data_IF_755804601355
#
_entry.id   IF_755804601355
#
_cell.length_a   1.000
_cell.length_b   1.000
_cell.length_c   1.000
_cell.angle_alpha   90.00
_cell.angle_beta   90.00
_cell.angle_gamma   90.00
#
_symmetry.space_group_name_H-M   'P 1'
#
loop_
_entity.id
_entity.type
_entity.pdbx_description
1 polymer ?
#
# COMPACT_ATOMS: atom_id res chain seq x y z
N UNK A 1 -18.68 14.90 35.96
CA UNK A 1 -18.19 16.56 36.27
C UNK A 1 -19.28 17.83 36.10
N UNK A 2 -20.15 17.92 36.97
CA UNK A 2 -21.43 18.80 37.01
C UNK A 2 -21.26 20.18 38.06
N UNK A 3 -21.17 21.58 37.44
CA UNK A 3 -20.72 22.49 37.99
C UNK A 3 -22.33 23.25 38.19
N UNK A 4 -22.34 23.59 39.60
CA UNK A 4 -23.25 24.05 40.54
C UNK A 4 -23.19 25.43 40.11
N UNK A 5 -24.47 26.30 39.48
CA UNK A 5 -24.28 27.52 38.67
C UNK A 5 -24.34 28.83 40.17
N UNK A 6 -23.34 29.24 40.13
CA UNK A 6 -23.11 30.88 41.24
C UNK A 6 -23.38 32.03 40.24
N UNK A 7 -24.88 32.48 40.28
CA UNK A 7 -24.87 33.84 39.28
C UNK A 7 -23.82 34.50 40.17
N UNK A 8 -23.12 35.70 38.91
CA UNK A 8 -22.35 36.78 39.35
C UNK A 8 -23.23 37.80 38.70
N UNK A 9 -23.74 38.83 39.64
CA UNK A 9 -24.14 40.29 38.48
C UNK A 9 -22.99 40.82 38.25
N UNK A 10 -23.15 41.62 36.93
CA UNK A 10 -22.22 42.69 36.27
C UNK A 10 -22.62 43.81 36.24
N UNK A 11 -22.36 44.64 36.96
CA UNK A 11 -23.59 45.85 36.44
C UNK A 11 -22.29 46.54 35.50
N UNK A 12 -23.80 46.73 34.43
CA UNK A 12 -23.52 47.47 33.24
C UNK A 12 -22.72 49.08 33.15
N UNK A 13 -21.36 48.62 33.04
CA UNK A 13 -20.80 50.30 32.40
C UNK A 13 -21.01 50.38 30.77
N UNK A 14 -21.70 50.66 30.46
CA UNK A 14 -21.59 51.48 28.81
C UNK A 14 -20.50 53.04 28.91
N UNK A 15 -19.92 52.22 27.97
CA UNK A 15 -19.03 53.03 26.71
C UNK A 15 -18.18 51.97 26.10
N UNK A 16 -18.23 52.55 24.64
CA UNK A 16 -16.71 52.18 24.03
C UNK A 16 -17.07 50.73 23.14
N UNK A 17 -17.95 50.14 22.09
CA UNK A 17 -18.25 49.08 21.63
C UNK A 17 -18.58 49.70 20.02
N UNK A 18 -18.10 50.02 19.73
CA UNK A 18 -17.53 49.88 17.77
C UNK A 18 -16.38 49.48 17.25
N UNK A 19 -15.43 49.64 18.00
CA UNK A 19 -14.00 48.66 17.53
C UNK A 19 -13.99 47.30 17.58
N UNK A 20 -14.70 46.38 18.55
CA UNK A 20 -14.73 45.42 19.16
C UNK A 20 -15.62 44.30 18.23
N UNK A 21 -16.46 44.81 17.33
CA UNK A 21 -17.54 44.17 16.56
C UNK A 21 -16.60 43.58 15.33
N UNK A 22 -16.14 44.67 14.56
CA UNK A 22 -15.15 44.25 13.18
C UNK A 22 -14.05 42.87 13.55
N UNK A 23 -13.42 42.99 14.70
CA UNK A 23 -12.11 41.75 14.80
C UNK A 23 -13.48 40.52 15.41
N UNK A 24 -14.38 40.80 15.80
CA UNK A 24 -15.19 39.54 15.88
C UNK A 24 -16.19 38.50 15.09
N UNK A 25 -16.50 39.41 14.04
CA UNK A 25 -17.03 39.02 13.02
C UNK A 25 -15.84 38.46 12.57
N UNK A 26 -14.56 38.69 11.83
CA UNK A 26 -13.42 38.56 11.17
C UNK A 26 -13.10 37.06 11.50
N UNK A 27 -12.83 37.30 12.63
CA UNK A 27 -12.37 35.91 13.77
C UNK A 27 -13.65 34.90 13.32
N UNK A 28 -14.99 35.03 13.23
CA UNK A 28 -15.64 33.77 13.34
C UNK A 28 -16.24 33.41 11.39
N UNK A 29 -15.92 34.26 11.24
CA UNK A 29 -15.62 34.01 9.71
C UNK A 29 -14.38 32.98 9.06
N UNK A 30 -12.85 33.31 9.64
CA UNK A 30 -12.20 32.15 10.07
C UNK A 30 -12.22 31.20 10.26
N UNK A 31 -12.93 30.94 11.60
CA UNK A 31 -13.10 29.78 12.53
C UNK A 31 -13.90 28.94 11.53
N UNK A 32 -15.44 29.62 10.95
CA UNK A 32 -16.03 28.44 9.56
C UNK A 32 -15.69 28.11 8.68
N UNK A 33 -14.83 28.95 8.14
CA UNK A 33 -13.86 28.74 7.05
C UNK A 33 -12.53 27.51 7.26
N UNK A 34 -11.81 27.76 8.59
CA UNK A 34 -11.03 26.83 8.91
C UNK A 34 -11.87 25.16 9.23
N UNK A 35 -13.20 25.48 9.86
CA UNK A 35 -13.86 24.16 10.20
C UNK A 35 -14.51 23.48 8.79
N UNK A 36 -15.00 24.32 7.59
CA UNK A 36 -15.38 23.88 6.07
C UNK A 36 -14.47 22.79 5.48
N UNK A 37 -12.57 23.69 5.72
CA UNK A 37 -11.70 23.41 5.06
C UNK A 37 -11.30 22.16 6.11
N UNK A 38 -10.94 21.22 7.29
CA UNK A 38 -10.99 20.83 7.61
C UNK A 38 -12.38 19.08 7.17
N UNK A 39 -13.30 19.65 7.47
CA UNK A 39 -14.27 18.59 6.49
C UNK A 39 -14.07 18.69 4.97
N UNK A 40 -13.02 19.15 4.40
CA UNK A 40 -13.09 18.99 3.16
C UNK A 40 -11.77 17.88 3.23
N UNK A 41 -10.96 18.07 4.20
CA UNK A 41 -9.57 17.27 3.83
C UNK A 41 -9.99 15.71 4.75
N UNK A 42 -10.84 15.79 5.54
CA UNK A 42 -11.38 14.56 6.10
C UNK A 42 -12.11 13.69 5.25
N UNK A 43 -12.74 14.52 4.18
CA UNK A 43 -13.56 13.95 2.89
C UNK A 43 -12.37 13.28 1.96
N UNK A 44 -11.41 13.87 1.60
CA UNK A 44 -10.71 13.38 1.06
C UNK A 44 -9.68 12.03 1.57
N UNK A 45 -9.20 12.00 3.33
CA UNK A 45 -9.02 11.09 3.90
C UNK A 45 -9.95 10.01 3.59
N UNK A 46 -11.04 9.69 3.84
CA UNK A 46 -12.19 8.75 3.91
C UNK A 46 -12.40 8.08 2.39
N UNK A 47 -12.42 8.86 1.39
CA UNK A 47 -12.98 8.62 0.12
C UNK A 47 -12.13 8.98 -1.33
N UNK A 48 -11.12 9.82 -0.96
CA UNK A 48 -10.09 9.85 -1.85
C UNK A 48 -9.38 8.94 -2.67
N UNK A 49 -9.73 7.61 -2.52
CA UNK A 49 -9.37 6.26 -3.11
C UNK A 49 -10.18 6.60 -4.33
N UNK A 50 -11.48 6.61 -4.29
CA UNK A 50 -12.45 6.16 -5.54
C UNK A 50 -12.30 6.92 -6.47
N UNK A 51 -11.86 8.38 -6.18
CA UNK A 51 -11.28 9.01 -7.73
C UNK A 51 -9.50 8.69 -8.35
N UNK A 52 -8.85 7.81 -7.64
CA UNK A 52 -7.79 7.52 -7.20
C UNK A 52 -7.67 7.08 -9.01
N UNK A 53 -6.16 7.24 -9.69
CA UNK A 53 -5.46 6.56 -10.65
C UNK A 53 -5.22 5.05 -10.59
N UNK A 54 -6.03 4.51 -10.67
CA UNK A 54 -5.27 2.89 -10.35
C UNK A 54 -5.56 1.94 -11.02
N UNK A 55 -6.59 2.21 -12.67
CA UNK A 55 -6.70 1.40 -13.59
C UNK A 55 -5.60 1.55 -14.66
N UNK A 56 -4.50 0.78 -14.88
CA UNK A 56 -3.58 1.36 -16.09
C UNK A 56 -4.39 1.09 -17.44
N UNK A 57 -5.41 0.29 -17.63
CA UNK A 57 -6.02 0.16 -18.78
C UNK A 57 -6.80 1.70 -19.23
N UNK A 58 -7.31 2.36 -17.99
CA UNK A 58 -8.45 3.47 -18.35
C UNK A 58 -9.87 3.16 -18.59
N UNK A 59 -10.17 2.07 -18.06
CA UNK A 59 -11.64 1.03 -18.48
C UNK A 59 -12.37 1.42 -17.28
N UNK A 60 -11.84 1.83 -15.87
CA UNK A 60 -12.63 2.30 -15.05
C UNK A 60 -13.30 3.55 -14.68
N UNK A 61 -14.49 3.84 -14.89
CA UNK A 61 -15.22 5.07 -14.89
C UNK A 61 -15.03 5.53 -13.61
N UNK A 62 -14.57 6.50 -13.10
CA UNK A 62 -14.68 7.32 -11.97
C UNK A 62 -15.67 8.64 -11.74
N UNK A 63 -16.67 8.30 -10.89
CA UNK A 63 -18.16 8.75 -10.77
C UNK A 63 -17.16 9.93 -10.41
N UNK A 64 -18.64 11.35 -10.45
CA UNK A 64 -17.86 12.32 -9.60
C UNK A 64 -18.25 12.26 -7.80
N UNK A 65 -17.53 12.86 -7.44
CA UNK A 65 -17.93 12.76 -5.80
C UNK A 65 -17.90 14.44 -5.20
N UNK A 66 -19.51 14.51 -4.72
CA UNK A 66 -19.87 16.05 -4.12
C UNK A 66 -18.71 16.34 -3.29
N UNK A 67 -18.55 15.31 -2.18
CA UNK A 67 -18.31 15.01 -0.83
C UNK A 67 -16.50 15.60 -0.98
N UNK A 68 -16.17 15.78 -2.64
CA UNK A 68 -14.46 16.16 -2.54
C UNK A 68 -14.70 17.61 -3.14
N UNK A 69 -15.66 17.98 -3.83
CA UNK A 69 -15.51 19.47 -4.52
C UNK A 69 -15.53 20.44 -3.21
N UNK A 70 -14.93 21.53 -3.30
CA UNK A 70 -14.87 22.90 -2.44
C UNK A 70 -16.60 23.19 -2.22
N UNK A 71 -17.20 23.04 -3.44
CA UNK A 71 -18.45 23.85 -3.19
C UNK A 71 -19.17 23.60 -2.09
N UNK A 72 -19.11 22.06 -2.18
CA UNK A 72 -20.28 21.41 -1.35
C UNK A 72 -19.85 21.63 -0.07
N UNK A 73 -18.48 22.09 -0.11
CA UNK A 73 -18.60 22.15 1.73
C UNK A 73 -18.16 23.85 1.81
N UNK A 74 -19.09 24.74 0.89
CA UNK A 74 -19.50 26.18 1.05
C UNK A 74 -17.97 27.25 0.74
N UNK A 75 -16.82 26.42 -0.32
CA UNK A 75 -16.34 27.83 -0.54
C UNK A 75 -16.57 27.95 -2.06
N UNK A 76 -16.57 29.15 -2.43
CA UNK A 76 -16.62 30.07 -3.78
C UNK A 76 -15.14 29.80 -4.37
N UNK A 77 -15.65 29.86 -5.52
CA UNK A 77 -13.68 30.16 -6.58
C UNK A 77 -13.23 31.29 -6.12
N UNK A 78 -13.97 32.38 -6.17
CA UNK A 78 -13.25 33.22 -5.24
C UNK A 78 -11.67 33.05 -3.84
N UNK A 79 -12.55 32.30 -2.93
CA UNK A 79 -12.27 31.92 -1.93
C UNK A 79 -10.74 30.73 -2.06
N UNK A 80 -10.54 30.30 -3.37
CA UNK A 80 -9.67 28.92 -3.35
C UNK A 80 -8.35 29.64 -3.34
N UNK A 81 -8.26 30.92 -3.59
CA UNK A 81 -6.44 31.40 -3.10
C UNK A 81 -6.70 32.33 -1.70
N UNK A 82 -7.75 32.17 -0.84
CA UNK A 82 -7.78 32.72 0.54
C UNK A 82 -6.63 31.73 1.80
N UNK A 83 -6.06 32.55 2.30
CA UNK A 83 -5.33 31.30 3.29
C UNK A 83 -6.28 31.49 4.52
N UNK A 84 -6.06 29.90 4.60
CA UNK A 84 -7.47 29.89 5.67
C UNK A 84 -6.23 28.33 7.36
N UNK A 85 -6.31 29.38 8.19
CA UNK A 85 -5.68 28.47 9.51
C UNK A 85 -6.49 27.22 9.46
N UNK A 86 -5.39 25.82 9.36
CA UNK A 86 -5.31 24.79 9.46
C UNK A 86 -4.47 24.70 10.92
N UNK A 87 -4.17 25.54 11.99
CA UNK A 87 -3.56 24.87 12.88
C UNK A 87 -2.63 23.66 12.67
N UNK A 88 -2.22 22.70 13.48
CA UNK A 88 -1.90 21.33 13.19
C UNK A 88 -2.61 20.31 12.75
N UNK A 89 -3.48 20.51 11.79
CA UNK A 89 -4.29 19.63 11.06
C UNK A 89 -3.78 18.95 9.99
N UNK A 90 -2.67 19.73 9.32
CA UNK A 90 -1.32 19.69 8.13
C UNK A 90 -0.27 19.81 9.09
N UNK A 91 0.38 19.57 8.42
CA UNK A 91 2.46 20.50 8.80
C UNK A 91 2.10 21.72 8.59
N UNK A 92 1.02 22.57 8.03
CA UNK A 92 1.15 23.39 7.62
C UNK A 92 -0.08 24.47 8.86
N UNK A 93 0.39 25.52 9.32
CA UNK A 93 -0.53 26.12 9.96
C UNK A 93 -1.25 26.88 9.13
N UNK A 94 -1.12 27.38 7.73
CA UNK A 94 -2.01 28.23 6.97
C UNK A 94 -2.16 27.95 5.73
N UNK A 95 -3.18 27.42 4.74
CA UNK A 95 -2.96 27.02 3.61
C UNK A 95 -4.21 27.61 2.48
N UNK A 96 -4.48 27.45 1.46
CA UNK A 96 -5.19 28.00 0.47
C UNK A 96 -5.94 26.97 0.41
N UNK A 97 -7.23 26.83 -0.40
CA UNK A 97 -7.78 25.54 -1.03
C UNK A 97 -7.10 25.04 -2.36
N UNK A 98 -6.62 25.81 -2.70
CA UNK A 98 -5.50 25.22 -4.06
C UNK A 98 -4.86 24.74 -3.59
N UNK A 99 -3.71 25.01 -2.50
CA UNK A 99 -2.73 24.48 -1.89
C UNK A 99 -3.01 23.10 -1.31
N UNK A 100 -4.46 23.21 -0.53
CA UNK A 100 -4.70 21.79 0.01
C UNK A 100 -5.36 20.67 -1.02
N UNK A 101 -5.97 20.79 -1.93
CA UNK A 101 -6.40 19.73 -2.85
C UNK A 101 -5.40 19.44 -4.09
N UNK A 102 -4.29 20.32 -4.13
CA UNK A 102 -3.02 19.69 -4.49
C UNK A 102 -2.16 18.45 -4.01
N UNK A 103 -2.32 18.96 -2.82
CA UNK A 103 -1.35 18.18 -1.78
C UNK A 103 -2.26 17.21 -1.42
N UNK A 104 -3.47 17.08 -1.26
CA UNK A 104 -4.66 15.77 -1.01
C UNK A 104 -4.78 14.56 -2.34
N UNK A 105 -5.04 15.61 -3.60
CA UNK A 105 -5.15 15.25 -5.05
C UNK A 105 -3.91 13.92 -4.97
N UNK A 106 -2.77 14.43 -4.64
CA UNK A 106 -1.31 13.61 -5.18
C UNK A 106 -1.04 12.95 -4.07
N UNK A 107 -1.54 12.97 -2.81
CA UNK A 107 -1.66 11.53 -1.91
C UNK A 107 -2.55 10.42 -1.84
N UNK A 108 -3.84 11.03 -1.90
CA UNK A 108 -4.58 10.15 -1.97
C UNK A 108 -5.62 9.61 -2.99
N UNK A 109 -5.56 10.64 -4.20
CA UNK A 109 -6.09 10.13 -5.58
C UNK A 109 -5.02 10.22 -6.78
N UNK A 110 -3.76 9.73 -6.56
CA UNK A 110 -2.62 9.73 -7.31
C UNK A 110 -2.67 8.09 -7.98
N UNK A 111 -1.51 7.32 -8.22
CA UNK A 111 -1.60 6.08 -8.83
C UNK A 111 -1.47 5.11 -7.39
N UNK A 112 -2.15 5.49 -5.89
CA UNK A 112 -2.08 4.86 -4.98
C UNK A 112 -3.64 5.40 -4.32
N UNK A 113 -4.35 4.38 -4.07
CA UNK A 113 -5.86 4.46 -3.38
C UNK A 113 -5.50 3.75 -1.58
N UNK A 114 -5.54 5.08 -0.80
CA UNK A 114 -5.34 4.30 0.56
C UNK A 114 -6.75 4.48 1.34
N UNK A 115 -6.90 3.36 1.74
CA UNK A 115 -8.33 3.36 2.48
C UNK A 115 -7.84 2.75 3.94
N UNK A 116 -8.41 3.36 4.95
CA UNK A 116 -7.21 3.31 6.34
C UNK A 116 -8.79 4.09 7.35
N UNK A 117 -9.09 4.79 6.99
CA UNK A 117 -10.12 5.71 8.27
C UNK A 117 -11.12 4.43 8.54
N UNK A 118 -11.60 3.35 7.92
CA UNK A 118 -12.20 2.62 8.74
C UNK A 118 -11.69 1.91 9.85
N UNK A 119 -10.32 1.85 10.36
CA UNK A 119 -9.95 1.37 11.06
C UNK A 119 -9.96 1.99 12.75
N UNK A 120 -10.29 1.22 13.75
CA UNK A 120 -10.71 1.61 15.21
C UNK A 120 -9.66 2.07 15.58
N UNK A 121 -8.71 1.72 15.91
CA UNK A 121 -7.51 2.62 16.99
C UNK A 121 -6.90 4.28 16.20
N UNK A 122 -7.09 5.21 16.84
CA UNK A 122 -7.10 6.47 16.43
C UNK A 122 -5.52 6.68 16.36
N UNK A 123 -4.21 5.07 16.61
CA UNK A 123 -2.58 5.24 17.02
C UNK A 123 -2.64 4.82 15.51
N UNK A 124 -2.88 4.02 15.12
CA UNK A 124 -3.19 3.15 13.79
C UNK A 124 -3.54 4.73 12.38
N UNK A 125 -4.40 5.22 12.90
CA UNK A 125 -5.04 5.99 12.20
C UNK A 125 -4.20 7.49 11.66
N UNK A 126 -3.17 7.72 12.95
CA UNK A 126 -2.39 8.80 13.04
C UNK A 126 -0.79 8.05 12.55
N UNK A 127 -0.40 7.34 12.50
CA UNK A 127 0.28 6.22 11.82
C UNK A 127 0.65 6.68 10.28
N UNK A 128 -1.19 5.99 9.48
CA UNK A 128 -0.82 6.47 8.39
C UNK A 128 -1.07 7.32 7.59
N UNK A 129 -1.99 7.99 8.41
CA UNK A 129 -1.73 9.53 8.05
C UNK A 129 -0.28 10.37 8.23
N UNK A 130 0.61 10.06 9.33
CA UNK A 130 1.96 10.86 9.31
C UNK A 130 2.92 10.18 7.98
N UNK A 131 2.59 8.74 7.74
CA UNK A 131 3.48 7.98 6.87
C UNK A 131 2.79 8.42 5.27
N UNK A 132 1.90 9.16 5.00
CA UNK A 132 1.50 8.93 3.76
C UNK A 132 1.26 10.70 3.62
N UNK A 133 1.26 11.76 4.39
CA UNK A 133 0.90 13.49 4.31
C UNK A 133 2.58 14.20 4.49
N UNK A 134 3.14 13.59 5.32
CA UNK A 134 4.59 14.29 5.59
C UNK A 134 5.21 13.85 4.71
N UNK A 135 6.20 15.05 4.09
CA UNK A 135 7.01 15.18 2.80
C UNK A 135 8.56 14.38 3.44
N UNK A 136 8.70 14.63 4.77
CA UNK A 136 9.78 13.23 4.91
C UNK A 136 9.76 12.01 4.83
N UNK A 137 8.13 11.42 4.51
CA UNK A 137 8.18 10.29 4.30
C UNK A 137 7.97 10.01 2.90
N UNK A 138 7.67 10.52 2.37
CA UNK A 138 7.30 10.80 0.47
C UNK A 138 8.21 9.73 -0.42
N UNK A 139 8.17 8.77 -0.64
CA UNK A 139 9.20 7.69 -1.54
C UNK A 139 9.47 8.79 -2.66
N UNK A 140 11.04 9.08 -1.98
CA UNK A 140 12.10 9.12 -3.37
C UNK A 140 13.46 8.30 -3.40
N UNK A 141 13.01 7.89 -4.88
CA UNK A 141 14.04 6.81 -5.07
C UNK A 141 15.46 7.58 -6.01
N UNK A 142 16.40 6.90 -5.70
CA UNK A 142 17.83 7.00 -6.50
C UNK A 142 17.64 6.63 -7.61
N UNK A 143 18.31 7.07 -8.60
CA UNK A 143 18.61 7.14 -9.92
C UNK A 143 18.72 5.61 -9.83
N UNK A 144 19.68 4.83 -9.58
CA UNK A 144 20.59 3.24 -9.45
C UNK A 144 18.94 2.77 -8.74
N UNK A 145 17.99 2.98 -8.12
CA UNK A 145 17.64 2.44 -7.16
C UNK A 145 16.28 2.27 -8.36
N UNK A 146 15.82 3.30 -9.37
CA UNK A 146 14.90 3.20 -10.47
C UNK A 146 15.53 2.18 -11.42
N UNK A 147 16.57 2.28 -12.47
CA UNK A 147 16.80 1.62 -12.75
C UNK A 147 17.27 -0.03 -12.18
N UNK A 148 17.55 -0.23 -10.91
CA UNK A 148 16.88 -1.79 -10.64
C UNK A 148 15.57 -2.21 -10.87
N UNK A 149 14.84 -1.09 -10.21
CA UNK A 149 13.00 -1.15 -10.68
C UNK A 149 12.46 -2.05 -11.85
N UNK A 150 13.41 -0.88 -13.34
CA UNK A 150 13.09 -1.06 -14.63
C UNK A 150 13.76 -2.45 -15.03
N UNK A 151 14.91 -2.96 -14.58
CA UNK A 151 16.01 -3.92 -14.90
C UNK A 151 15.12 -5.41 -14.26
N UNK A 152 14.21 -5.14 -13.30
CA UNK A 152 13.65 -6.38 -12.68
C UNK A 152 12.08 -6.50 -13.57
N UNK A 153 11.27 -5.57 -13.82
CA UNK A 153 10.37 -5.39 -14.99
C UNK A 153 11.03 -5.78 -16.26
N UNK A 154 12.09 -5.81 -16.98
CA UNK A 154 12.44 -6.34 -17.97
C UNK A 154 12.96 -7.46 -17.58
N UNK A 155 13.27 -7.96 -16.82
CA UNK A 155 13.58 -9.63 -16.40
C UNK A 155 12.24 -10.44 -16.57
N UNK A 156 11.30 -9.89 -15.87
CA UNK A 156 9.68 -10.77 -15.74
C UNK A 156 9.07 -10.70 -16.72
N UNK A 157 9.22 -9.46 -17.72
CA UNK A 157 8.63 -9.73 -19.07
C UNK A 157 9.31 -10.23 -20.00
N UNK A 158 10.73 -10.38 -19.81
CA UNK A 158 11.82 -11.00 -20.90
C UNK A 158 11.42 -12.71 -20.95
N UNK A 159 11.07 -13.10 -19.10
CA UNK A 159 10.97 -14.46 -19.41
C UNK A 159 9.88 -15.09 -19.77
N UNK A 160 8.79 -14.20 -19.48
CA UNK A 160 7.43 -14.45 -19.85
C UNK A 160 7.34 -15.04 -21.48
N UNK A 161 7.58 -13.75 -22.61
CA UNK A 161 8.14 -13.37 -23.66
C UNK A 161 8.92 -14.90 -24.02
N UNK A 162 10.00 -15.32 -23.64
CA UNK A 162 11.00 -16.08 -24.18
C UNK A 162 9.89 -17.62 -23.49
N UNK A 163 8.88 -17.76 -22.49
CA UNK A 163 8.59 -19.25 -22.50
C UNK A 163 7.30 -19.19 -23.20
N UNK A 164 6.85 -18.00 -23.74
CA UNK A 164 5.53 -18.16 -24.78
C UNK A 164 6.19 -18.25 -26.23
N UNK A 165 7.29 -18.08 -26.37
CA UNK A 165 8.05 -17.94 -27.81
C UNK A 165 8.42 -19.33 -27.96
N UNK A 166 9.07 -20.45 -26.54
CA UNK A 166 9.53 -21.62 -26.75
C UNK A 166 8.81 -22.77 -26.87
N UNK A 167 7.25 -22.44 -25.99
CA UNK A 167 6.80 -23.26 -25.54
C UNK A 167 5.24 -23.13 -25.76
N UNK A 168 5.09 -23.08 -27.05
CA UNK A 168 4.01 -22.86 -27.64
C UNK A 168 2.67 -23.55 -26.96
N UNK A 169 1.51 -23.41 -26.77
CA UNK A 169 0.57 -24.20 -26.56
C UNK A 169 0.41 -24.58 -25.13
N UNK A 170 1.74 -24.82 -24.32
CA UNK A 170 2.08 -24.80 -22.83
C UNK A 170 1.28 -24.16 -22.01
N UNK A 171 0.07 -24.64 -20.67
CA UNK A 171 -0.02 -23.32 -19.93
C UNK A 171 1.58 -23.20 -19.11
N UNK A 172 1.33 -21.80 -19.00
CA UNK A 172 2.33 -21.39 -18.13
C UNK A 172 1.79 -20.64 -16.49
N UNK A 173 0.93 -19.50 -17.06
CA UNK A 173 -0.15 -19.36 -15.74
C UNK A 173 0.76 -17.61 -15.97
N UNK A 174 1.33 -16.56 -17.16
CA UNK A 174 2.33 -15.79 -16.43
C UNK A 174 1.62 -14.91 -16.14
N UNK A 175 2.96 -13.74 -15.72
CA UNK A 175 2.69 -12.70 -15.34
C UNK A 175 2.15 -11.75 -15.91
N UNK A 176 2.09 -11.43 -17.03
CA UNK A 176 1.71 -10.75 -18.34
C UNK A 176 0.55 -9.31 -17.48
N UNK A 177 1.31 -8.04 -17.48
CA UNK A 177 0.48 -7.05 -16.92
C UNK A 177 0.92 -7.18 -15.67
N UNK A 178 1.29 -7.53 -14.73
CA UNK A 178 1.44 -7.88 -13.35
C UNK A 178 2.52 -7.48 -13.23
N UNK A 179 3.85 -7.23 -13.95
CA UNK A 179 4.88 -7.80 -13.54
C UNK A 179 5.86 -6.90 -12.56
N UNK A 180 4.90 -5.94 -11.92
CA UNK A 180 4.77 -4.66 -11.02
C UNK A 180 4.99 -5.72 -9.62
N UNK A 181 4.70 -7.11 -9.52
CA UNK A 181 4.94 -7.44 -8.33
C UNK A 181 6.14 -8.72 -8.04
N UNK A 182 7.38 -8.53 -9.25
CA UNK A 182 8.48 -8.91 -8.96
C UNK A 182 9.22 -7.84 -8.07
N UNK A 183 9.58 -6.42 -8.55
CA UNK A 183 10.06 -5.30 -7.69
C UNK A 183 9.40 -4.69 -6.66
N UNK A 184 8.28 -5.57 -6.08
CA UNK A 184 7.64 -5.50 -5.24
C UNK A 184 8.11 -6.37 -4.25
N UNK A 185 7.81 -7.65 -4.20
CA UNK A 185 8.54 -8.89 -3.47
C UNK A 185 9.91 -8.44 -3.79
N UNK A 186 11.08 -7.76 -4.52
CA UNK A 186 12.23 -7.48 -4.10
C UNK A 186 12.44 -6.46 -3.08
N UNK A 187 11.48 -5.71 -3.35
CA UNK A 187 11.70 -4.72 -1.98
C UNK A 187 10.73 -4.78 -0.64
N UNK A 188 9.97 -5.88 -1.04
CA UNK A 188 9.32 -6.44 0.77
C UNK A 188 10.58 -6.71 1.70
N UNK A 189 11.65 -7.91 0.38
CA UNK A 189 12.42 -8.63 1.19
C UNK A 189 13.39 -8.11 1.31
N UNK A 190 14.28 -6.96 0.76
CA UNK A 190 15.04 -6.08 0.89
C UNK A 190 15.24 -4.92 2.08
N UNK A 191 13.57 -4.65 2.22
CA UNK A 191 13.14 -3.42 3.35
C UNK A 191 12.81 -4.34 4.83
N UNK A 192 12.29 -5.45 4.34
CA UNK A 192 11.74 -6.62 5.87
C UNK A 192 13.29 -6.96 6.16
N UNK A 193 14.01 -7.73 5.67
CA UNK A 193 16.21 -8.03 6.34
C UNK A 193 16.74 -6.65 6.50
N UNK A 194 16.31 -5.42 6.26
CA UNK A 194 16.89 -4.43 6.73
C UNK A 194 15.41 -3.95 8.11
N UNK A 195 14.40 -4.51 8.16
CA UNK A 195 13.82 -4.53 9.34
C UNK A 195 14.34 -5.75 10.50
N UNK A 196 15.34 -6.35 9.67
CA UNK A 196 15.32 -7.72 11.35
C UNK A 196 14.80 -8.86 10.71
N UNK A 197 13.86 -9.09 9.47
CA UNK A 197 13.12 -10.19 9.22
C UNK A 197 14.18 -11.27 8.48
N UNK A 198 13.75 -12.30 9.28
CA UNK A 198 15.23 -13.74 8.95
C UNK A 198 14.57 -14.18 7.76
N UNK A 199 12.89 -14.95 7.49
CA UNK A 199 12.08 -15.23 7.02
C UNK A 199 11.07 -15.09 6.42
N UNK A 200 10.81 -15.13 4.82
CA UNK A 200 9.52 -14.84 4.44
C UNK A 200 9.05 -16.00 3.99
N UNK A 201 7.36 -16.73 4.11
CA UNK A 201 7.11 -17.54 3.85
C UNK A 201 5.89 -17.23 2.57
N UNK A 202 5.59 -17.86 1.79
CA UNK A 202 4.99 -17.11 0.01
C UNK A 202 3.71 -18.09 0.05
N UNK A 203 2.94 -17.63 0.23
CA UNK A 203 1.59 -18.37 -0.61
C UNK A 203 0.93 -18.00 -1.14
N UNK A 204 1.03 -18.10 -2.85
CA UNK A 204 0.67 -17.78 -4.40
C UNK A 204 -0.41 -18.62 -4.56
N UNK A 205 -1.64 -18.08 -6.09
CA UNK A 205 -2.02 -19.19 -7.10
C UNK A 205 -0.97 -19.42 -7.93
N UNK A 206 -1.61 -19.93 -8.86
CA UNK A 206 -0.45 -20.26 -10.35
C UNK A 206 -0.28 -19.03 -10.88
N UNK A 207 -0.83 -17.90 -10.84
CA UNK A 207 -0.59 -16.69 -11.70
C UNK A 207 0.90 -16.12 -11.36
N UNK A 208 2.00 -16.02 -12.55
CA UNK A 208 3.25 -15.49 -12.26
C UNK A 208 4.28 -16.67 -11.27
N UNK A 209 3.62 -17.88 -11.09
CA UNK A 209 4.17 -18.69 -9.88
C UNK A 209 5.55 -18.57 -10.49
N UNK A 210 6.07 -19.16 -11.91
CA UNK A 210 7.05 -19.22 -12.57
C UNK A 210 7.68 -18.16 -12.10
N UNK A 211 7.53 -16.95 -12.69
CA UNK A 211 7.92 -16.04 -12.59
C UNK A 211 8.47 -15.40 -11.08
N UNK A 212 7.84 -15.62 -10.30
CA UNK A 212 8.48 -15.69 -9.12
C UNK A 212 9.40 -16.84 -8.43
N UNK A 213 9.08 -18.00 -9.16
CA UNK A 213 10.20 -19.14 -8.81
C UNK A 213 11.46 -18.55 -9.67
N UNK A 214 11.40 -18.43 -10.88
CA UNK A 214 12.92 -17.72 -11.44
C UNK A 214 13.66 -16.70 -11.13
N UNK A 215 12.75 -15.27 -10.89
CA UNK A 215 13.19 -13.73 -10.72
C UNK A 215 13.28 -13.56 -9.28
N UNK A 216 12.67 -14.32 -7.85
CA UNK A 216 12.45 -13.90 -6.76
C UNK A 216 13.17 -15.34 -5.74
N UNK A 217 12.89 -16.41 -6.43
CA UNK A 217 13.44 -17.49 -5.46
C UNK A 217 14.89 -17.71 -6.17
N UNK A 218 15.36 -17.74 -7.32
CA UNK A 218 15.83 -17.59 -8.29
C UNK A 218 16.52 -18.92 -8.20
N UNK A 219 15.36 -19.96 -8.60
CA UNK A 219 14.88 -21.01 -9.32
C UNK A 219 15.85 -21.21 -11.22
N UNK A 220 16.43 -22.36 -10.57
CA UNK A 220 17.76 -22.22 -12.10
C UNK A 220 16.49 -22.49 -13.69
N UNK A 221 16.92 -21.44 -14.34
CA UNK A 221 16.54 -21.41 -15.64
C UNK A 221 16.41 -22.89 -16.22
N UNK A 222 17.25 -23.42 -16.34
CA UNK A 222 17.56 -25.10 -16.62
C UNK A 222 16.58 -26.09 -15.75
N UNK A 223 16.31 -25.88 -14.78
CA UNK A 223 15.73 -26.72 -13.71
C UNK A 223 14.33 -26.50 -14.44
N UNK A 224 13.80 -24.97 -14.43
CA UNK A 224 12.40 -24.46 -15.01
C UNK A 224 11.94 -25.12 -16.38
N UNK A 225 13.21 -25.23 -17.63
CA UNK A 225 13.25 -25.99 -18.72
C UNK A 225 13.12 -27.08 -18.92
N UNK A 226 13.34 -28.07 -17.94
CA UNK A 226 13.64 -29.52 -18.16
C UNK A 226 12.36 -29.72 -17.61
N UNK A 227 11.69 -28.95 -16.32
CA UNK A 227 10.22 -29.28 -16.29
C UNK A 227 9.18 -28.90 -17.85
N UNK A 228 9.52 -28.20 -18.17
CA UNK A 228 8.67 -27.92 -19.41
C UNK A 228 9.10 -28.87 -20.44
N UNK A 229 10.23 -29.65 -20.92
CA UNK A 229 10.69 -30.43 -21.70
C UNK A 229 10.45 -31.83 -21.37
N UNK A 230 9.76 -31.80 -20.10
CA UNK A 230 9.63 -33.76 -19.45
C UNK A 230 10.21 -34.40 -18.52
N UNK A 231 11.23 -33.70 -18.59
CA UNK A 231 12.46 -34.02 -18.48
C UNK A 231 12.97 -33.66 -16.74
N UNK A 232 11.97 -35.19 -15.70
CA UNK A 232 12.17 -35.02 -14.07
C UNK A 232 13.69 -35.84 -14.25
N UNK A 233 14.23 -34.99 -12.56
CA UNK A 233 15.43 -35.66 -12.83
C UNK A 233 15.18 -37.36 -12.37
N UNK A 234 15.97 -38.26 -12.92
CA UNK A 234 15.75 -39.72 -12.69
C UNK A 234 16.43 -40.18 -10.78
N UNK A 235 15.44 -39.29 -10.01
CA UNK A 235 15.48 -40.48 -8.70
C UNK A 235 14.75 -41.12 -8.27
N UNK A 236 15.07 -42.27 -7.99
CA UNK A 236 14.16 -43.21 -8.27
C UNK A 236 13.36 -43.98 -6.42
N UNK A 237 13.05 -42.46 -6.26
CA UNK A 237 12.48 -42.68 -5.01
C UNK A 237 11.00 -41.37 -4.86
N UNK A 238 9.54 -42.15 -5.46
CA UNK A 238 8.37 -41.68 -4.52
C UNK A 238 8.02 -40.25 -4.61
N UNK A 239 7.32 -40.22 -5.93
CA UNK A 239 5.94 -39.07 -5.51
C UNK A 239 4.97 -39.19 -7.02
N UNK A 240 4.04 -39.38 -6.77
CA UNK A 240 2.95 -39.05 -8.16
C UNK A 240 3.41 -37.58 -8.79
N UNK A 241 4.13 -36.74 -8.60
CA UNK A 241 4.59 -35.71 -9.02
C UNK A 241 3.15 -34.59 -8.82
N UNK A 242 3.90 -33.41 -9.32
CA UNK A 242 2.57 -32.09 -9.30
C UNK A 242 2.73 -31.49 -10.37
N UNK A 243 1.97 -30.84 -10.99
CA UNK A 243 2.07 -29.60 -12.31
C UNK A 243 3.33 -28.39 -11.80
N UNK A 244 4.10 -28.20 -12.45
CA UNK A 244 5.19 -27.35 -12.63
C UNK A 244 4.95 -25.92 -11.70
N UNK A 245 3.51 -25.33 -11.45
CA UNK A 245 3.25 -24.69 -11.09
C UNK A 245 2.32 -24.75 -9.66
N UNK A 246 2.33 -25.38 -9.37
CA UNK A 246 2.25 -26.61 -7.87
C UNK A 246 3.28 -26.75 -6.68
N UNK A 247 4.11 -26.77 -7.38
CA UNK A 247 5.62 -26.98 -6.92
C UNK A 247 6.14 -25.69 -6.13
N UNK A 248 6.67 -25.93 -4.90
CA UNK A 248 7.44 -24.43 -3.97
C UNK A 248 8.84 -24.54 -4.05
N UNK A 249 9.81 -23.86 -3.70
CA UNK A 249 10.79 -23.79 -3.72
C UNK A 249 11.61 -22.70 -2.32
N UNK A 250 12.57 -23.13 -2.31
CA UNK A 250 13.21 -22.14 -0.95
C UNK A 250 14.58 -21.79 -1.25
N UNK A 251 15.12 -20.58 -0.68
CA UNK A 251 16.70 -19.81 -1.45
C UNK A 251 16.77 -18.74 -0.24
N UNK A 252 17.99 -18.52 0.03
CA UNK A 252 18.82 -17.78 0.94
C UNK A 252 18.65 -16.35 -0.37
N UNK A 253 19.00 -15.03 -0.19
CA UNK A 253 18.78 -13.70 -0.35
C UNK A 253 19.21 -12.95 -0.09
N UNK A 254 20.12 -12.50 -0.11
CA UNK A 254 20.99 -10.77 0.49
C UNK A 254 21.24 -10.17 -0.27
N UNK A 255 20.95 -9.19 0.80
CA UNK A 255 20.71 -7.55 0.48
C UNK A 255 21.28 -6.48 1.27
N UNK A 256 22.18 -5.84 0.89
CA UNK A 256 22.80 -4.80 1.37
C UNK A 256 23.62 -5.62 3.34
N UNK A 257 23.89 -6.57 2.43
CA UNK A 257 24.51 -7.68 4.01
C UNK A 257 23.93 -8.47 5.14
N UNK A 258 22.14 -8.25 4.31
CA UNK A 258 21.23 -8.71 5.17
C UNK A 258 21.08 -10.05 4.66
N UNK A 259 20.89 -11.24 4.92
CA UNK A 259 20.31 -12.66 4.44
C UNK A 259 19.12 -13.02 5.20
N UNK A 260 17.65 -13.05 4.20
CA UNK A 260 16.59 -13.58 4.51
C UNK A 260 16.10 -14.96 3.48
N UNK A 261 16.03 -15.83 4.53
CA UNK A 261 15.41 -17.26 4.07
C UNK A 261 14.10 -16.85 3.31
N UNK A 262 14.05 -17.20 2.06
CA UNK A 262 12.74 -17.41 1.39
C UNK A 262 12.20 -18.40 0.86
N UNK A 263 10.76 -18.99 1.21
CA UNK A 263 10.14 -20.34 0.70
C UNK A 263 8.55 -19.61 0.47
N UNK A 264 8.77 -20.55 -0.74
CA UNK A 264 7.09 -20.81 -1.56
C UNK A 264 6.65 -22.20 -1.43
N UNK A 265 5.56 -22.00 -0.49
CA UNK A 265 4.89 -23.21 -0.20
C UNK A 265 4.17 -23.92 -1.73
N UNK A 266 4.00 -25.28 -1.42
CA UNK A 266 3.60 -26.25 -2.34
C UNK A 266 1.67 -25.78 -2.19
N UNK A 267 1.32 -25.69 -3.11
CA UNK A 267 -0.25 -25.61 -3.11
C UNK A 267 -1.33 -26.17 -4.08
N UNK A 268 -2.28 -27.13 -3.89
CA UNK A 268 -3.17 -27.26 -4.99
C UNK A 268 -3.87 -26.32 -5.97
N UNK A 269 -4.67 -26.73 -6.55
CA UNK A 269 -5.08 -25.84 -7.53
C UNK A 269 -6.53 -25.16 -6.82
N UNK A 270 -6.76 -25.66 -6.06
CA UNK A 270 -7.85 -25.30 -4.86
C UNK A 270 -7.23 -23.78 -4.14
N UNK A 271 -7.67 -22.47 -4.73
CA UNK A 271 -7.33 -21.53 -5.03
C UNK A 271 -7.58 -21.03 -3.32
N UNK A 272 -6.84 -19.65 -2.41
CA UNK A 272 -6.90 -19.78 -1.20
C UNK A 272 -6.51 -20.80 -0.01
N UNK A 273 -6.43 -22.15 -0.66
CA UNK A 273 -7.08 -23.12 0.52
C UNK A 273 -5.35 -22.86 1.34
N UNK A 274 -4.20 -22.20 0.51
CA UNK A 274 -2.74 -22.40 0.94
C UNK A 274 -2.97 -21.41 1.92
N UNK A 275 -3.99 -20.37 2.17
CA UNK A 275 -3.41 -19.59 3.22
C UNK A 275 -3.29 -19.53 4.41
N UNK A 276 -4.11 -20.75 5.19
CA UNK A 276 -4.31 -20.97 6.54
C UNK A 276 -3.23 -21.95 7.08
N UNK A 277 -2.31 -22.58 5.45
CA UNK A 277 -1.51 -23.53 5.63
C UNK A 277 -0.41 -22.71 5.93
N UNK A 278 -0.07 -21.70 4.95
CA UNK A 278 0.96 -20.45 5.08
C UNK A 278 1.08 -20.00 6.24
N UNK A 279 0.02 -19.55 6.67
CA UNK A 279 -0.23 -19.15 8.54
C UNK A 279 0.01 -19.42 9.29
N UNK A 280 0.35 -21.06 9.46
CA UNK A 280 0.40 -21.91 10.37
C UNK A 280 1.89 -22.12 10.20
N UNK A 281 2.78 -22.82 9.01
CA UNK A 281 3.60 -22.69 8.54
C UNK A 281 5.01 -21.66 9.44
N UNK A 282 4.63 -20.96 9.14
CA UNK A 282 4.87 -19.25 9.66
C UNK A 282 4.66 -19.24 11.19
N UNK A 283 3.97 -19.81 11.79
CA UNK A 283 3.85 -19.95 13.29
C UNK A 283 4.32 -20.82 13.55
N UNK A 284 4.58 -22.24 13.08
CA UNK A 284 5.74 -22.82 13.48
C UNK A 284 7.29 -22.40 13.28
N UNK A 285 7.74 -21.80 12.13
CA UNK A 285 8.87 -20.69 11.94
C UNK A 285 8.47 -19.61 13.17
N UNK A 286 8.10 -19.35 13.71
CA UNK A 286 8.12 -18.10 14.80
C UNK A 286 8.44 -18.84 16.20
N UNK A 287 7.93 -19.87 16.31
CA UNK A 287 8.31 -20.86 17.62
C UNK A 287 9.56 -21.07 17.59
N UNK A 288 10.19 -22.03 16.33
CA UNK A 288 11.45 -22.50 16.68
C UNK A 288 12.05 -21.22 16.25
N UNK A 289 11.89 -20.07 15.81
CA UNK A 289 12.82 -18.41 15.83
C UNK A 289 12.69 -17.71 17.14
N UNK A 290 12.07 -18.09 18.32
CA UNK A 290 11.73 -17.96 19.40
C UNK A 290 11.29 -16.00 19.63
N UNK A 291 10.56 -16.14 17.80
CA UNK A 291 10.58 -14.74 17.70
C UNK A 291 8.70 -14.35 18.41
N UNK A 292 8.90 -13.80 19.96
CA UNK A 292 7.75 -13.68 20.18
C UNK A 292 7.22 -12.04 20.37
N UNK A 293 7.89 -11.43 19.42
CA UNK A 293 7.46 -10.17 18.73
C UNK A 293 7.03 -10.61 17.51
N UNK A 294 6.95 -11.69 16.76
CA UNK A 294 6.46 -11.98 15.15
C UNK A 294 6.83 -11.11 14.15
N UNK A 295 8.23 -10.79 14.57
CA UNK A 295 8.83 -9.75 13.45
C UNK A 295 10.22 -10.10 12.54
N UNK A 296 10.41 -11.60 12.77
CA UNK A 296 11.65 -12.42 12.32
C UNK A 296 11.02 -13.22 11.04
N UNK A 297 9.92 -13.47 11.31
CA UNK A 297 9.20 -14.65 10.57
C UNK A 297 8.03 -13.99 9.63
N UNK A 298 8.04 -13.81 8.59
CA UNK A 298 6.28 -12.88 7.75
C UNK A 298 6.06 -13.67 6.89
N UNK A 299 5.00 -13.71 7.08
CA UNK A 299 3.64 -14.54 5.82
C UNK A 299 3.40 -13.54 4.65
N UNK A 300 3.94 -13.98 3.74
CA UNK A 300 3.48 -13.02 2.34
C UNK A 300 2.29 -13.76 1.66
N UNK A 301 0.85 -13.30 1.41
CA UNK A 301 -0.44 -13.95 1.10
C UNK A 301 -0.51 -13.19 -0.19
N UNK A 302 -0.13 -13.83 -1.80
CA UNK A 302 -1.20 -13.09 -2.79
C UNK A 302 -2.03 -13.97 -3.15
N UNK A 303 -3.17 -13.58 -3.84
CA UNK A 303 -4.45 -13.65 -4.13
C UNK A 303 -5.05 -13.46 -5.38
N UNK A 304 -5.70 -13.99 -6.03
CA UNK A 304 -6.64 -13.72 -7.35
C UNK A 304 -7.72 -12.48 -6.70
N UNK A 305 -8.12 -11.50 -7.13
CA UNK A 305 -8.66 -10.95 -7.11
C UNK A 305 -10.06 -11.06 -7.10
N UNK A 306 -11.23 -12.59 -7.63
CA UNK A 306 -12.16 -13.23 -8.05
C UNK A 306 -12.09 -14.10 -6.78
N UNK A 307 -11.36 -14.95 -6.62
CA UNK A 307 -11.40 -15.84 -5.26
C UNK A 307 -11.23 -15.24 -4.21
N UNK A 308 -10.37 -14.23 -3.61
CA UNK A 308 -10.09 -13.58 -2.20
C UNK A 308 -11.47 -12.27 -1.60
#
# INVERSE_FOLDING_TARGET
WHPNKKEINFKTSSKNNIEKFSDTKDSEISKIQSIKAIALIRAYRIRGHLIANLDPLGMMERKYIHELHPNDHGFKKEDYGKKIFLGSYMDVGYASINEILSKLRKIYCSTIGVEYMHIADPTEKIWFRNRMEKEENQLKFTDIGKKRILNKIIQSEGFEKFLAKKYVGTKRFGLDGAESLIPALEQIIKRGGQLGVKEIKIGMPHRGRLNVLANVLQKSYKRIFNEFAGQFSNTPEETAGDVKYHLGASSNREFDGNSVHISLTDNPSHLEAVDPVVLGQTRAKQFFHKDTKRNKVIPILIHGDAAF
#
